data_IF_767612646964
#
_entry.id   IF_767612646964
#
_cell.length_a   1.000
_cell.length_b   1.000
_cell.length_c   1.000
_cell.angle_alpha   90.00
_cell.angle_beta   90.00
_cell.angle_gamma   90.00
#
_symmetry.space_group_name_H-M   'P 1'
#
loop_
_entity.id
_entity.type
_entity.pdbx_description
1 polymer ?
#
# COMPACT_ATOMS: atom_id res chain seq x y z
N UNK A 1 -1.17 28.25 8.03
CA UNK A 1 -0.38 28.40 6.61
C UNK A 1 -1.60 27.90 5.43
N UNK A 2 -1.48 28.01 4.97
CA UNK A 2 -2.83 28.24 3.33
C UNK A 2 -2.91 26.39 2.88
N UNK A 3 -4.19 25.96 2.99
CA UNK A 3 -4.13 24.52 2.23
C UNK A 3 -3.39 23.96 1.57
N UNK A 4 -3.08 24.76 0.32
CA UNK A 4 -2.19 23.90 -0.44
C UNK A 4 -0.87 24.28 -0.56
N UNK A 5 -0.56 24.97 0.81
CA UNK A 5 0.91 24.90 0.58
C UNK A 5 1.46 23.92 1.64
N UNK A 6 0.41 23.40 2.37
CA UNK A 6 0.45 22.37 3.61
C UNK A 6 0.03 20.97 2.51
N UNK A 7 -0.64 20.88 1.39
CA UNK A 7 -0.65 19.80 0.69
C UNK A 7 0.38 19.83 -0.22
N UNK A 8 1.02 20.81 -0.80
CA UNK A 8 2.49 20.67 -1.64
C UNK A 8 3.43 19.99 -0.47
N UNK A 9 3.49 20.43 0.25
CA UNK A 9 4.62 19.88 1.49
C UNK A 9 4.28 18.81 1.68
N UNK A 10 3.33 18.34 1.72
CA UNK A 10 2.51 16.60 1.75
C UNK A 10 3.33 15.73 1.19
N UNK A 11 2.84 16.24 -0.10
CA UNK A 11 2.97 15.77 -1.50
C UNK A 11 4.48 15.67 -1.69
N UNK A 12 5.31 16.46 -1.49
CA UNK A 12 6.59 16.42 -1.57
C UNK A 12 7.71 15.17 -0.72
N UNK A 13 7.03 15.68 0.54
CA UNK A 13 7.89 14.18 1.51
C UNK A 13 7.13 12.68 1.28
N UNK A 14 5.71 12.85 0.29
CA UNK A 14 5.66 11.38 0.00
C UNK A 14 6.82 10.86 -1.14
N UNK A 15 6.57 12.06 -2.07
CA UNK A 15 7.31 11.73 -3.32
C UNK A 15 9.08 11.53 -2.95
N UNK A 16 9.60 12.66 -1.91
CA UNK A 16 10.73 11.99 -1.44
C UNK A 16 10.88 11.01 -1.24
N UNK A 17 10.24 10.62 -0.18
CA UNK A 17 10.56 9.08 0.41
C UNK A 17 10.22 8.03 -0.64
N UNK A 18 9.15 8.30 -1.55
CA UNK A 18 9.11 7.07 -1.95
C UNK A 18 10.71 7.17 -3.61
N UNK A 19 11.20 8.24 -3.22
CA UNK A 19 12.83 8.11 -4.31
C UNK A 19 13.43 7.52 -3.12
N UNK A 20 13.89 7.68 -2.10
CA UNK A 20 14.39 6.99 -1.19
C UNK A 20 14.66 5.87 -1.08
N UNK A 21 13.50 5.38 -1.52
CA UNK A 21 13.07 3.57 -1.71
C UNK A 21 12.24 2.98 -0.59
N UNK A 22 11.80 4.12 0.42
CA UNK A 22 11.52 3.65 1.41
C UNK A 22 10.06 2.89 1.26
N UNK A 23 9.53 1.73 1.59
CA UNK A 23 8.04 1.03 0.87
C UNK A 23 7.06 2.17 1.23
N UNK A 24 5.92 2.07 0.03
CA UNK A 24 5.13 2.75 0.17
C UNK A 24 4.22 2.73 1.49
N UNK A 25 3.60 2.23 1.68
CA UNK A 25 3.36 1.58 2.58
C UNK A 25 2.93 2.79 4.03
N UNK A 26 4.44 2.89 4.26
CA UNK A 26 4.99 3.39 5.36
C UNK A 26 4.61 5.13 5.14
N UNK A 27 5.26 5.60 3.76
CA UNK A 27 5.06 6.81 3.66
C UNK A 27 3.62 7.01 3.44
N UNK A 28 2.59 6.25 2.56
CA UNK A 28 1.31 7.25 2.51
C UNK A 28 0.58 6.92 3.88
N UNK A 29 0.85 6.06 4.87
CA UNK A 29 0.39 6.19 6.30
C UNK A 29 1.03 6.86 7.31
N UNK A 30 2.28 6.87 6.95
CA UNK A 30 2.98 7.97 7.91
C UNK A 30 2.78 9.67 7.37
N UNK A 31 3.30 10.07 6.29
CA UNK A 31 3.37 11.13 6.21
C UNK A 31 1.27 11.93 6.27
N UNK A 32 0.49 11.03 6.03
CA UNK A 32 -0.90 11.93 6.20
C UNK A 32 -1.07 11.59 7.70
N UNK A 33 -0.79 11.48 8.48
CA UNK A 33 -0.75 10.93 10.34
C UNK A 33 -0.53 11.97 10.65
N UNK A 34 1.69 12.62 10.17
CA UNK A 34 2.05 13.60 10.86
C UNK A 34 1.61 15.14 10.56
N UNK A 35 0.89 15.47 9.03
CA UNK A 35 1.05 16.11 8.81
C UNK A 35 -0.62 16.51 9.31
N UNK A 36 -1.62 15.64 9.06
CA UNK A 36 -2.74 15.50 9.37
C UNK A 36 -2.81 16.19 11.31
N UNK A 37 -1.74 15.75 11.76
CA UNK A 37 -1.84 15.97 13.32
C UNK A 37 -1.28 17.58 13.71
N UNK A 38 -0.61 17.94 12.54
CA UNK A 38 -0.22 19.62 12.90
C UNK A 38 -1.35 20.52 12.56
N UNK A 39 -1.90 19.88 11.35
CA UNK A 39 -3.11 20.56 10.53
C UNK A 39 -4.76 20.24 11.39
N UNK A 40 -5.25 19.55 12.04
CA UNK A 40 -6.52 19.07 12.55
C UNK A 40 -6.15 18.85 14.17
N UNK A 41 -5.16 18.64 14.46
CA UNK A 41 -4.81 17.93 15.61
C UNK A 41 -5.68 16.62 16.14
N UNK A 42 -5.93 16.65 16.96
CA UNK A 42 -6.57 15.56 17.85
C UNK A 42 -7.85 14.85 16.73
N UNK A 43 -8.13 15.42 16.19
CA UNK A 43 -9.49 15.08 15.10
C UNK A 43 -9.04 14.72 13.68
N UNK A 44 -8.17 14.46 13.53
CA UNK A 44 -7.45 13.81 12.41
C UNK A 44 -7.73 12.25 13.16
N UNK A 45 -7.56 11.54 14.45
CA UNK A 45 -7.22 10.46 14.72
C UNK A 45 -8.76 9.59 14.35
N UNK A 46 -9.98 10.02 14.20
CA UNK A 46 -10.86 8.72 13.87
C UNK A 46 -10.92 8.71 12.43
N UNK A 47 -10.96 10.35 11.31
CA UNK A 47 -10.78 10.07 10.21
C UNK A 47 -9.52 9.35 9.48
N UNK A 48 -8.54 9.62 10.27
CA UNK A 48 -7.06 8.35 10.05
C UNK A 48 -7.24 6.78 10.38
N UNK A 49 -8.10 6.22 11.35
CA UNK A 49 -8.49 5.09 11.16
C UNK A 49 -9.41 4.68 10.72
N UNK A 50 -10.15 5.43 9.83
CA UNK A 50 -11.41 4.87 9.20
C UNK A 50 -10.80 4.47 7.55
N UNK A 51 -9.50 5.45 7.46
CA UNK A 51 -9.07 5.14 6.20
C UNK A 51 -8.09 3.96 6.03
N UNK A 52 -7.35 3.66 7.42
CA UNK A 52 -6.39 2.70 7.39
C UNK A 52 -7.67 1.09 8.11
N UNK A 53 -8.72 1.14 8.18
CA UNK A 53 -9.78 0.11 8.08
C UNK A 53 -10.05 0.20 6.94
N UNK A 54 -10.35 1.19 5.83
CA UNK A 54 -10.87 0.40 4.62
C UNK A 54 -9.72 -0.17 3.61
N UNK A 55 -8.17 0.67 3.88
CA UNK A 55 -6.98 -0.41 3.36
C UNK A 55 -6.88 -1.72 3.95
N UNK A 56 -7.11 -1.87 5.22
CA UNK A 56 -7.28 -3.09 5.61
C UNK A 56 -8.31 -3.94 5.23
N UNK A 57 -9.49 -3.77 4.42
CA UNK A 57 -10.57 -4.43 4.04
C UNK A 57 -10.65 -4.08 2.38
N UNK A 58 -8.76 -3.83 1.27
CA UNK A 58 -8.88 -3.75 0.21
C UNK A 58 -8.83 -5.12 -0.07
N UNK A 59 -9.80 -5.47 -1.48
CA UNK A 59 -9.81 -6.38 -2.13
C UNK A 59 -8.45 -6.67 -2.54
N UNK A 60 -7.20 -6.28 -2.62
CA UNK A 60 -6.15 -6.39 -3.09
C UNK A 60 -5.06 -7.17 -1.96
N UNK A 61 -5.70 -7.19 -0.70
CA UNK A 61 -5.23 -8.19 0.20
C UNK A 61 -5.82 -9.64 0.09
N UNK A 62 -6.74 -9.42 -0.79
CA UNK A 62 -7.33 -11.10 -0.84
C UNK A 62 -6.65 -11.56 -2.35
N UNK A 63 -6.32 -10.78 -3.20
CA UNK A 63 -5.14 -11.43 -4.21
C UNK A 63 -4.29 -12.37 -3.74
N UNK A 64 -3.67 -12.01 -2.52
CA UNK A 64 -2.67 -12.78 -2.32
C UNK A 64 -2.58 -14.09 -1.98
N UNK A 65 -4.09 -14.73 -1.06
CA UNK A 65 -4.05 -16.18 -0.67
C UNK A 65 -4.47 -16.67 -2.05
N UNK A 66 -5.19 -15.75 -2.89
CA UNK A 66 -5.95 -16.12 -4.51
C UNK A 66 -4.75 -16.80 -5.14
N UNK A 67 -3.42 -15.83 -5.44
CA UNK A 67 -1.87 -15.98 -5.88
C UNK A 67 -1.31 -17.29 -5.50
N UNK A 68 -1.23 -17.49 -4.41
CA UNK A 68 -0.79 -18.37 -3.54
C UNK A 68 -1.36 -19.54 -3.95
N UNK A 69 -2.70 -19.91 -3.96
CA UNK A 69 -3.59 -20.79 -4.08
C UNK A 69 -3.46 -21.43 -6.02
N UNK A 70 -3.36 -20.31 -6.88
CA UNK A 70 -3.02 -20.09 -8.50
C UNK A 70 -1.74 -20.89 -8.20
N UNK A 71 -0.28 -20.71 -7.47
CA UNK A 71 0.77 -21.20 -7.57
C UNK A 71 0.73 -22.74 -7.11
N UNK A 72 -0.06 -22.99 -6.11
CA UNK A 72 -0.21 -24.46 -5.66
C UNK A 72 -0.84 -25.07 -6.41
N UNK A 73 -2.09 -24.71 -7.38
CA UNK A 73 -3.04 -25.46 -8.57
C UNK A 73 -1.84 -26.06 -9.47
N UNK A 74 -1.04 -24.70 -10.22
CA UNK A 74 -0.15 -24.92 -11.20
C UNK A 74 1.12 -26.36 -10.83
N UNK A 75 1.44 -26.16 -9.71
CA UNK A 75 2.63 -27.14 -9.40
C UNK A 75 1.76 -28.40 -9.03
N UNK A 76 0.57 -28.23 -8.40
CA UNK A 76 0.12 -29.87 -8.52
C UNK A 76 -0.24 -30.38 -9.66
N UNK A 77 -1.25 -29.84 -10.43
CA UNK A 77 -1.11 -29.96 -11.98
C UNK A 77 -0.50 -30.44 -13.25
N UNK A 78 0.82 -30.17 -12.77
CA UNK A 78 2.06 -30.52 -13.59
C UNK A 78 2.21 -29.58 -14.58
N UNK A 79 1.62 -28.87 -15.01
CA UNK A 79 1.65 -27.83 -15.81
C UNK A 79 2.84 -26.77 -15.31
N UNK A 80 2.96 -26.74 -14.89
CA UNK A 80 4.42 -26.04 -14.42
C UNK A 80 5.39 -26.79 -15.05
N UNK A 81 5.57 -28.02 -14.49
CA UNK A 81 6.62 -28.78 -15.08
C UNK A 81 6.04 -29.29 -16.67
N UNK A 82 5.46 -29.64 -16.80
CA UNK A 82 5.30 -29.21 -18.48
C UNK A 82 5.51 -28.58 -19.15
N UNK A 83 5.20 -27.30 -18.70
CA UNK A 83 5.69 -25.76 -19.34
C UNK A 83 7.37 -25.82 -19.63
N UNK A 84 7.52 -26.25 -18.34
CA UNK A 84 9.54 -26.20 -17.89
C UNK A 84 9.76 -26.88 -19.15
N UNK A 85 9.50 -28.04 -19.19
CA UNK A 85 9.98 -29.35 -20.45
C UNK A 85 9.37 -28.75 -21.74
N UNK A 86 8.54 -27.82 -21.91
CA UNK A 86 8.27 -27.22 -23.50
C UNK A 86 9.00 -26.36 -23.97
N UNK A 87 10.31 -25.81 -23.07
CA UNK A 87 11.07 -24.66 -23.17
C UNK A 87 12.34 -24.90 -23.49
N UNK A 88 12.40 -26.47 -22.79
CA UNK A 88 13.73 -27.22 -22.70
C UNK A 88 13.94 -28.82 -23.30
#
# INVERSE_FOLDING_TARGET
>A
MTPEMMAMLMLGFIVLGIILGIPVAYILGGVPLVFGLIYFGDKILPMYYAMVFGMVRAYALVCVPLFIFMGTLLERSGIAENLYRGFF
#
